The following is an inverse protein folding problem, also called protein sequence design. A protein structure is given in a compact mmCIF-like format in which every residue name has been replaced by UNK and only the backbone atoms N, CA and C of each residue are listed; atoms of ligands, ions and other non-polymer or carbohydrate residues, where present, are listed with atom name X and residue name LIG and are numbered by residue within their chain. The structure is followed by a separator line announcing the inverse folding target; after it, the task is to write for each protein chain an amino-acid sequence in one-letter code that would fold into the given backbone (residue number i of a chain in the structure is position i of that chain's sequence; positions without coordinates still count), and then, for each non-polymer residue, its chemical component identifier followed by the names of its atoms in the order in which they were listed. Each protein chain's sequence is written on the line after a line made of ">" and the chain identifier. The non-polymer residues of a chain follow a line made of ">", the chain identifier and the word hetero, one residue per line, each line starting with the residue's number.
data_IF_526413409307
#
_entry.id   IF_526413409307
#
_cell.length_a   1.000
_cell.length_b   1.000
_cell.length_c   1.000
_cell.angle_alpha   90.00
_cell.angle_beta   90.00
_cell.angle_gamma   90.00
#
_symmetry.space_group_name_H-M   'P 1'
#
loop_
_entity.id
_entity.type
_entity.pdbx_description
1 polymer ?
#
# COMPACT_ATOMS: atom_id res chain seq x y z
N UNK A 1 -2.63 3.60 19.25
CA UNK A 1 -2.68 1.73 18.67
C UNK A 1 -3.72 1.68 17.87
N UNK A 2 -3.95 0.79 16.97
CA UNK A 2 -4.71 0.11 16.50
C UNK A 2 -5.95 -0.79 17.37
N UNK A 3 -7.08 -0.56 17.42
CA UNK A 3 -7.52 -1.03 18.51
C UNK A 3 -8.43 -1.82 17.46
N UNK A 4 -8.49 -2.20 16.39
CA UNK A 4 -9.47 -2.87 15.62
C UNK A 4 -8.17 -4.17 15.06
N UNK A 5 -6.74 -4.63 14.97
CA UNK A 5 -6.38 -5.53 14.95
C UNK A 5 -5.08 -5.18 16.08
N UNK A 6 -5.42 -6.10 17.14
CA UNK A 6 -4.99 -5.76 17.78
C UNK A 6 -3.26 -6.76 17.60
N UNK A 7 -1.92 -6.31 17.58
CA UNK A 7 -0.74 -7.12 17.47
C UNK A 7 -1.01 -8.54 18.44
N UNK A 8 -0.72 -10.04 17.84
CA UNK A 8 -0.84 -10.63 18.49
C UNK A 8 -2.03 -11.52 18.43
N UNK A 9 -2.97 -11.31 18.32
CA UNK A 9 -4.43 -11.86 17.92
C UNK A 9 -4.19 -12.57 16.78
N UNK A 10 -4.34 -13.84 16.51
CA UNK A 10 -4.53 -14.59 15.24
C UNK A 10 -4.64 -16.31 15.58
N UNK A 11 -5.27 -16.71 14.69
CA UNK A 11 -5.39 -17.84 15.18
C UNK A 11 -4.71 -19.20 13.75
N UNK A 12 -4.07 -18.34 12.89
CA UNK A 12 -3.09 -18.88 11.81
C UNK A 12 -1.56 -18.80 12.54
N UNK A 13 -1.03 -20.05 12.11
CA UNK A 13 -0.03 -20.21 13.17
C UNK A 13 1.28 -19.28 12.95
N UNK A 14 1.13 -19.17 11.38
CA UNK A 14 2.08 -18.25 10.64
C UNK A 14 1.98 -17.00 10.95
N UNK A 15 0.94 -16.41 11.42
CA UNK A 15 0.27 -14.61 11.82
C UNK A 15 0.51 -14.84 13.11
N UNK A 16 0.93 -15.59 14.21
CA UNK A 16 1.32 -15.64 15.24
C UNK A 16 2.24 -14.96 15.50
N UNK A 17 2.38 -13.53 16.58
CA UNK A 17 4.19 -12.63 17.07
C UNK A 17 3.26 -12.32 18.65
N UNK A 18 4.55 -12.49 19.10
CA UNK A 18 3.59 -11.25 20.09
C UNK A 18 3.50 -9.93 20.22
N UNK A 19 2.67 -9.02 21.08
CA UNK A 19 2.27 -8.16 20.83
C UNK A 19 3.13 -6.73 20.88
N UNK A 20 4.25 -6.86 21.50
CA UNK A 20 5.49 -6.37 20.99
C UNK A 20 6.30 -6.25 19.49
N UNK A 21 6.30 -7.70 19.39
CA UNK A 21 6.46 -7.60 17.91
C UNK A 21 5.94 -6.91 16.52
N UNK A 22 4.86 -7.17 17.13
CA UNK A 22 3.08 -6.75 16.15
C UNK A 22 3.54 -5.24 16.44
N UNK A 23 3.77 -4.71 17.41
CA UNK A 23 3.88 -3.37 17.59
C UNK A 23 4.58 -2.48 17.12
N UNK A 24 5.66 -2.97 16.58
CA UNK A 24 7.04 -2.66 15.79
C UNK A 24 6.92 -2.80 14.42
N UNK A 25 6.42 -4.02 14.27
CA UNK A 25 5.66 -4.00 12.32
C UNK A 25 4.88 -3.57 12.37
N UNK A 26 3.63 -3.01 13.00
CA UNK A 26 2.88 -2.18 12.64
C UNK A 26 3.65 -0.41 12.34
N UNK A 27 4.54 -0.48 13.44
CA UNK A 27 4.89 0.97 13.13
C UNK A 27 6.14 1.14 11.64
N UNK A 28 6.34 -0.05 11.16
CA UNK A 28 7.45 0.06 9.79
C UNK A 28 6.09 -0.59 8.81
N UNK A 29 4.70 -0.64 8.76
CA UNK A 29 3.62 -0.77 8.19
C UNK A 29 3.51 0.97 7.89
N UNK A 30 3.24 1.65 8.75
CA UNK A 30 2.53 3.02 8.95
C UNK A 30 3.70 3.56 8.45
N UNK A 31 4.99 3.66 8.52
CA UNK A 31 6.36 4.33 7.88
C UNK A 31 5.94 4.04 6.71
N UNK A 32 5.62 2.57 5.95
CA UNK A 32 6.17 2.64 4.59
C UNK A 32 4.76 3.15 3.92
N UNK A 33 3.59 2.95 4.52
CA UNK A 33 2.44 3.89 3.99
C UNK A 33 2.89 5.36 4.01
N UNK A 34 3.27 5.74 5.21
CA UNK A 34 3.89 7.61 5.17
C UNK A 34 4.66 7.78 3.85
N UNK A 35 5.69 6.89 3.84
CA UNK A 35 6.80 7.16 3.16
C UNK A 35 6.18 7.02 1.40
N UNK A 36 5.36 6.61 1.07
CA UNK A 36 4.38 6.33 -0.48
C UNK A 36 3.25 7.91 -0.38
N UNK A 37 2.87 7.87 0.58
CA UNK A 37 1.68 9.26 1.00
C UNK A 37 2.29 10.55 0.47
N UNK A 38 3.86 10.48 1.56
CA UNK A 38 4.42 11.61 1.55
C UNK A 38 4.96 12.06 0.72
N UNK A 39 5.77 10.70 -0.63
CA UNK A 39 6.51 10.80 -1.71
C UNK A 39 6.41 12.24 -2.72
N UNK A 40 7.09 13.36 -2.79
CA UNK A 40 6.94 14.32 -3.72
C UNK A 40 6.48 13.89 -5.24
N UNK A 41 6.98 12.65 -5.62
CA UNK A 41 7.25 12.44 -7.28
C UNK A 41 6.00 11.56 -7.22
N UNK A 42 4.76 10.99 -6.08
CA UNK A 42 3.64 10.27 -6.26
C UNK A 42 2.32 11.52 -5.98
N UNK A 43 1.39 11.48 -7.40
CA UNK A 43 0.08 12.50 -7.02
C UNK A 43 -0.73 11.83 -5.92
N UNK A 44 -1.01 12.31 -4.67
CA UNK A 44 -2.09 12.06 -4.14
C UNK A 44 -3.28 11.68 -4.46
N UNK A 45 -4.27 10.56 -4.11
CA UNK A 45 -5.29 10.45 -4.60
C UNK A 45 -6.31 11.27 -4.21
N UNK A 46 -6.35 11.89 -3.68
CA UNK A 46 -6.90 13.09 -2.86
C UNK A 46 -5.96 14.19 -2.74
N UNK A 47 -6.82 15.36 -3.09
CA UNK A 47 -6.38 17.11 -3.42
C UNK A 47 -6.93 18.13 -1.92
N UNK A 48 -6.51 18.73 -1.81
CA UNK A 48 -6.69 19.94 -0.76
C UNK A 48 -5.20 20.02 0.02
N UNK A 49 -5.56 20.62 1.24
CA UNK A 49 -4.34 20.68 2.26
C UNK A 49 -3.73 19.16 3.00
N UNK A 50 -4.80 18.52 2.97
CA UNK A 50 -4.76 17.35 3.71
C UNK A 50 -4.69 15.72 2.53
N UNK A 51 -4.63 16.24 1.35
CA UNK A 51 -4.54 15.08 0.58
C UNK A 51 -4.17 14.30 0.59
N UNK A 52 -2.87 14.11 1.17
CA UNK A 52 -2.11 13.29 1.06
C UNK A 52 -2.07 12.26 2.52
N UNK A 53 -2.40 12.91 3.41
CA UNK A 53 -2.69 12.33 4.87
C UNK A 53 -4.12 11.37 4.53
N UNK A 54 -4.84 12.01 3.54
CA UNK A 54 -5.93 11.39 3.50
C UNK A 54 -6.04 9.85 2.91
N UNK A 55 -4.74 10.14 1.82
CA UNK A 55 -4.25 9.15 0.68
C UNK A 55 -3.85 8.09 1.78
N UNK A 56 -2.81 8.21 2.45
CA UNK A 56 -2.54 7.41 3.79
C UNK A 56 -3.24 7.10 4.37
N UNK A 57 -4.43 7.63 4.60
CA UNK A 57 -5.31 7.18 5.54
C UNK A 57 -6.55 5.73 4.93
N UNK A 58 -6.43 5.91 3.53
CA UNK A 58 -7.27 5.03 2.83
C UNK A 58 -6.09 3.95 2.23
N UNK A 59 -4.84 4.15 2.00
CA UNK A 59 -4.01 3.06 2.04
C UNK A 59 -4.19 2.08 3.05
N UNK A 60 -4.19 2.72 4.26
CA UNK A 60 -3.92 1.55 5.66
C UNK A 60 -5.97 1.35 5.99
N UNK A 61 -6.19 1.84 5.40
CA UNK A 61 -7.74 1.08 5.64
C UNK A 61 -7.75 -0.13 4.51
N UNK A 62 -7.94 0.22 3.08
CA UNK A 62 -7.29 -1.21 2.65
C UNK A 62 -6.64 -2.09 2.87
N UNK A 63 -5.48 -1.87 3.46
CA UNK A 63 -4.51 -3.08 4.11
C UNK A 63 -5.57 -3.98 5.21
N UNK A 64 -5.88 -3.03 6.10
CA UNK A 64 -6.80 -3.83 7.36
C UNK A 64 -7.75 -4.63 6.82
N UNK A 65 -8.83 -4.09 5.62
CA UNK A 65 -9.80 -5.13 5.04
C UNK A 65 -8.93 -5.71 4.05
N UNK A 66 -7.99 -5.97 3.87
CA UNK A 66 -7.34 -7.01 2.47
C UNK A 66 -6.02 -7.73 3.38
N UNK A 67 -5.81 -7.67 4.54
CA UNK A 67 -4.88 -8.70 5.53
C UNK A 67 -5.23 -8.49 6.71
N UNK A 68 -5.98 -8.18 7.43
CA UNK A 68 -6.26 -7.22 8.78
C UNK A 68 -5.11 -7.60 9.27
N UNK A 69 -4.03 -7.03 8.95
CA UNK A 69 -2.35 -6.93 9.10
C UNK A 69 -1.69 -8.00 9.57
N UNK A 70 -2.48 -8.94 9.58
CA UNK A 70 -1.71 -10.30 9.67
C UNK A 70 -0.26 -10.75 9.09
N UNK A 71 0.54 -10.89 9.80
CA UNK A 71 2.01 -10.98 10.04
C UNK A 71 2.14 -12.05 8.62
N UNK A 72 1.54 -12.88 8.75
CA UNK A 72 1.96 -13.95 7.76
C UNK A 72 1.17 -13.23 5.96
N UNK A 73 0.49 -12.75 5.77
CA UNK A 73 -0.02 -11.84 4.47
C UNK A 73 1.38 -11.26 4.45
N UNK A 74 1.59 -9.92 5.77
CA UNK A 74 2.60 -8.63 5.42
C UNK A 74 3.96 -9.81 4.60
N UNK A 75 4.50 -10.47 5.53
CA UNK A 75 5.87 -11.43 4.88
C UNK A 75 5.85 -12.39 4.08
N UNK A 76 4.40 -12.59 3.49
CA UNK A 76 4.51 -14.06 2.49
C UNK A 76 4.82 -14.86 3.03
N UNK A 77 4.27 -15.43 4.29
CA UNK A 77 4.57 -16.71 4.49
C UNK A 77 3.86 -17.40 4.67
N UNK A 78 3.57 -18.95 4.13
CA UNK A 78 2.72 -20.02 4.56
C UNK A 78 2.14 -19.91 3.40
N UNK A 79 1.09 -20.34 3.09
CA UNK A 79 0.11 -20.85 1.58
C UNK A 79 -1.08 -20.11 2.14
N UNK A 80 -1.81 -19.13 3.37
CA UNK A 80 -2.71 -18.32 3.33
C UNK A 80 -2.20 -17.25 3.38
N UNK A 81 -0.66 -16.18 2.79
CA UNK A 81 -0.65 -15.59 3.00
C UNK A 81 -0.64 -14.82 1.07
N UNK A 82 -1.31 -15.46 0.30
CA UNK A 82 -1.45 -14.66 -0.76
C UNK A 82 -3.17 -14.98 -1.10
N UNK A 83 -4.40 -14.92 -0.45
CA UNK A 83 -5.50 -14.87 -0.75
C UNK A 83 -5.82 -16.10 -1.55
N UNK A 84 -6.08 -15.73 -2.87
CA UNK A 84 -6.33 -17.12 -3.90
C UNK A 84 -5.25 -17.68 -4.53
N UNK A 85 -3.71 -17.09 -4.08
CA UNK A 85 -2.82 -17.52 -4.46
C UNK A 85 -2.22 -16.60 -5.69
N UNK A 86 -2.90 -15.51 -6.23
CA UNK A 86 -2.48 -14.70 -6.96
C UNK A 86 -2.41 -13.14 -6.86
N UNK A 87 -2.51 -12.86 -5.34
CA UNK A 87 -2.20 -11.95 -4.60
C UNK A 87 -1.30 -11.56 -3.87
N UNK A 88 -0.99 -10.45 -3.56
CA UNK A 88 -0.13 -10.20 -2.62
C UNK A 88 -0.01 -9.27 -1.35
N UNK A 89 1.00 -9.23 -0.51
CA UNK A 89 1.14 -7.88 0.10
C UNK A 89 0.09 -7.37 1.29
N UNK A 90 0.57 -6.69 2.19
CA UNK A 90 -1.05 -6.22 2.70
C UNK A 90 -1.98 -5.46 2.10
N UNK A 91 -1.54 -4.84 0.49
CA UNK A 91 -2.94 -4.47 0.28
C UNK A 91 -3.96 -5.47 -1.10
N UNK A 92 -3.36 -6.26 -0.99
CA UNK A 92 -3.53 -8.09 -1.53
C UNK A 92 -3.75 -7.76 -3.77
N UNK A 93 -2.47 -6.95 -3.36
CA UNK A 93 -1.97 -6.53 -5.21
C UNK A 93 -2.35 -7.90 -6.06
N UNK A 94 -2.95 -7.98 -6.99
CA UNK A 94 -3.52 -8.81 -7.84
C UNK A 94 -1.85 -9.37 -8.92
N UNK A 95 -1.16 -9.76 -8.93
CA UNK A 95 0.40 -10.70 -9.44
C UNK A 95 0.45 -11.13 -10.52
N UNK A 96 -0.58 -12.83 -10.10
CA UNK A 96 -1.03 -13.90 -11.17
C UNK A 96 0.35 -14.68 -11.31
N UNK A 97 0.81 -15.11 -12.72
CA UNK A 97 2.12 -15.63 -12.97
C UNK A 97 2.80 -14.72 -13.45
N UNK A 98 2.62 -13.04 -13.10
CA UNK A 98 3.52 -12.46 -13.70
C UNK A 98 4.18 -11.39 -12.58
N UNK A 99 4.15 -10.15 -12.93
CA UNK A 99 4.52 -9.13 -12.46
C UNK A 99 3.62 -7.86 -12.29
N UNK A 100 3.96 -6.81 -11.52
CA UNK A 100 3.19 -5.45 -11.33
C UNK A 100 3.32 -4.61 -12.27
N UNK A 101 2.90 -3.79 -13.15
CA UNK A 101 3.14 -2.61 -14.31
C UNK A 101 4.83 -2.39 -13.77
N UNK A 102 5.23 -2.03 -12.30
CA UNK A 102 6.01 -1.83 -12.11
C UNK A 102 7.55 -2.86 -12.59
N UNK A 103 6.70 -3.91 -12.57
CA UNK A 103 7.90 -4.98 -12.80
C UNK A 103 8.01 -5.75 -11.64
N UNK A 104 7.21 -5.79 -10.65
CA UNK A 104 7.37 -6.34 -9.02
C UNK A 104 6.37 -8.05 -9.39
N UNK A 105 7.77 -8.81 -8.84
CA UNK A 105 7.14 -10.39 -8.51
C UNK A 105 6.14 -10.39 -7.31
N UNK A 106 5.80 -11.31 -6.74
CA UNK A 106 5.06 -11.34 -4.80
C UNK A 106 6.38 -11.30 -4.45
N UNK A 107 7.37 -11.98 -4.46
CA UNK A 107 8.42 -11.50 -3.70
C UNK A 107 8.87 -10.43 -3.20
N UNK A 108 9.10 -9.59 -4.60
CA UNK A 108 9.37 -7.93 -4.46
C UNK A 108 8.53 -7.12 -3.52
N UNK A 109 6.88 -7.56 -3.38
CA UNK A 109 6.08 -6.75 -2.74
C UNK A 109 6.33 -7.55 -1.42
N UNK A 110 6.30 -8.97 -1.02
CA UNK A 110 6.39 -8.72 0.27
C UNK A 110 7.83 -8.64 1.44
N UNK A 111 8.92 -8.51 -0.11
CA UNK A 111 10.23 -8.15 1.28
C UNK A 111 10.20 -6.50 0.68
N UNK A 112 9.72 -5.31 0.45
CA UNK A 112 9.97 -4.04 0.16
C UNK A 112 8.07 -3.86 0.39
N UNK A 113 7.52 -3.43 1.43
CA UNK A 113 5.81 -2.85 2.02
C UNK A 113 6.01 -1.44 1.22
N UNK A 114 7.15 -0.80 0.86
CA UNK A 114 7.05 0.70 0.41
C UNK A 114 6.48 -0.10 -1.58
N UNK A 115 7.07 -0.64 -1.97
CA UNK A 115 6.38 -1.42 -3.36
C UNK A 115 5.27 -1.65 -3.12
N UNK A 116 4.62 -2.52 -1.87
CA UNK A 116 3.38 -2.85 -1.94
C UNK A 116 2.75 -1.93 -1.90
N UNK A 117 2.84 -1.18 -1.09
CA UNK A 117 2.11 0.48 -1.42
C UNK A 117 2.10 1.29 -2.63
N UNK A 118 3.19 1.51 -3.37
CA UNK A 118 3.20 2.21 -4.56
C UNK A 118 2.21 1.45 -5.73
N UNK A 119 2.37 -0.07 -5.57
CA UNK A 119 1.29 -0.65 -6.34
C UNK A 119 0.05 -1.06 -6.07
N UNK A 120 -0.59 -0.77 -4.89
CA UNK A 120 -1.66 -0.71 -4.27
C UNK A 120 -2.29 0.67 -4.92
N UNK A 121 -1.54 1.65 -4.67
CA UNK A 121 -1.49 2.96 -4.95
C UNK A 121 -1.79 3.43 -6.21
N UNK A 122 -1.28 2.70 -6.76
CA UNK A 122 -1.12 2.75 -8.35
C UNK A 122 -2.86 1.72 -8.83
N UNK A 123 -3.09 1.10 -8.44
CA UNK A 123 -4.42 0.11 -8.74
C UNK A 123 -5.37 1.15 -8.43
N UNK A 124 -5.23 1.71 -6.51
CA UNK A 124 -6.43 2.95 -6.62
C UNK A 124 -7.01 3.57 -7.39
N UNK A 125 -6.21 4.28 -8.12
CA UNK A 125 -6.12 5.67 -8.94
C UNK A 125 -6.46 5.00 -10.15
N UNK A 126 -6.32 3.95 -10.49
CA UNK A 126 -6.88 3.13 -11.87
C UNK A 126 -8.28 2.99 -11.70
N UNK A 127 -8.82 2.84 -10.52
CA UNK A 127 -9.97 1.98 -10.22
C UNK A 127 -10.50 3.72 -10.14
N UNK A 128 -10.49 4.41 -9.20
CA UNK A 128 -10.72 5.95 -9.17
C UNK A 128 -11.35 6.73 -10.39
N UNK A 129 -10.36 6.58 -11.25
CA UNK A 129 -10.06 6.93 -12.85
C UNK A 129 -11.59 5.53 -13.07
N UNK A 130 -11.14 5.14 -13.64
CA UNK A 130 -12.30 3.94 -14.37
C UNK A 130 -13.58 4.03 -14.07
N UNK A 131 -14.11 4.27 -12.83
CA UNK A 131 -15.29 4.68 -11.99
C UNK A 131 -15.41 6.31 -11.64
N UNK A 132 -15.14 7.28 -11.90
CA UNK A 132 -14.77 8.65 -11.66
C UNK A 132 -16.89 8.92 -11.80
N UNK A 133 -17.55 8.22 -12.77
CA UNK A 133 -18.85 8.59 -13.45
C UNK A 133 -19.54 8.18 -11.71
N UNK A 134 -18.95 7.57 -10.74
CA UNK A 134 -19.69 6.71 -9.64
C UNK A 134 -19.88 8.25 -7.99
N UNK A 135 -20.61 7.99 -7.11
CA UNK A 135 -20.08 8.41 -5.94
C UNK A 135 -18.75 8.31 -5.52
N UNK A 136 -17.96 9.48 -5.08
CA UNK A 136 -16.79 9.19 -4.20
C UNK A 136 -16.76 7.85 -4.02
N UNK A 137 -17.71 7.41 -2.62
CA UNK A 137 -17.47 6.41 -1.78
C UNK A 137 -17.59 4.96 -2.63
N UNK A 138 -18.03 4.95 -3.72
CA UNK A 138 -17.70 3.58 -4.93
C UNK A 138 -16.74 3.70 -5.86
N UNK A 139 -15.65 5.16 -5.66
CA UNK A 139 -14.79 4.54 -6.70
C UNK A 139 -13.94 3.73 -6.44
N UNK A 140 -13.64 3.36 -5.46
CA UNK A 140 -12.65 1.88 -5.10
C UNK A 140 -13.65 0.60 -5.88
N UNK A 141 -14.53 0.08 -6.65
CA UNK A 141 -15.26 -0.40 -6.78
C UNK A 141 -14.67 -1.38 -7.96
N UNK A 142 -13.63 -0.93 -8.69
CA UNK A 142 -12.98 -1.55 -9.64
C UNK A 142 -12.04 -2.18 -9.01
N UNK A 143 -10.93 -1.92 -8.02
CA UNK A 143 -10.20 -2.38 -6.80
C UNK A 143 -10.65 -3.33 -6.52
N UNK A 144 -12.29 -3.50 -5.68
CA UNK A 144 -12.38 -4.39 -4.97
C UNK A 144 -13.41 -5.39 -5.36
N UNK A 145 -13.80 -5.60 -6.97
CA UNK A 145 -14.79 -6.70 -7.70
C UNK A 145 -14.64 -6.47 -8.88
N UNK A 146 -13.02 -5.81 -9.37
CA UNK A 146 -12.51 -5.84 -10.98
C UNK A 146 -13.70 -5.44 -12.03
N UNK A 147 -15.22 -4.29 -11.48
CA UNK A 147 -15.81 -3.64 -12.44
C UNK A 147 -16.66 -2.42 -11.61
N UNK A 148 -17.05 -1.39 -11.97
CA UNK A 148 -17.57 -0.14 -11.36
C UNK A 148 -18.88 -0.72 -10.77
N UNK A 149 -19.46 -0.65 -9.43
CA UNK A 149 -20.84 -0.76 -8.93
C UNK A 149 -21.17 -0.11 -7.95
N UNK A 150 -22.91 0.82 -8.59
CA UNK A 150 -23.04 1.56 -7.10
C UNK A 150 -23.89 1.21 -6.11
N UNK A 151 -23.22 1.67 -4.91
CA UNK A 151 -24.17 1.74 -3.58
C UNK A 151 -22.45 0.12 -3.40
N UNK A 152 -21.82 0.52 -3.92
CA UNK A 152 -20.65 -1.24 -3.21
C UNK A 152 -20.46 -0.91 -2.14
N UNK A 153 -20.16 -2.27 -1.17
CA UNK A 153 -20.42 -2.32 0.06
C UNK A 153 -18.81 -2.18 0.47
N UNK A 154 -18.02 -2.80 -0.41
CA UNK A 154 -16.74 -3.32 -0.26
C UNK A 154 -15.64 -2.09 -0.44
N UNK A 155 -16.20 -1.19 -1.68
CA UNK A 155 -15.61 0.39 -1.21
C UNK A 155 -16.24 0.94 -0.23
N UNK A 156 -17.33 1.29 0.02
CA UNK A 156 -17.86 2.30 0.89
C UNK A 156 -17.24 1.75 2.30
N UNK A 157 -17.13 0.39 2.57
CA UNK A 157 -16.76 0.04 4.10
C UNK A 157 -15.11 1.00 3.90
N UNK A 158 -14.03 0.44 2.82
CA UNK A 158 -12.65 0.90 3.23
C UNK A 158 -12.70 2.64 2.64
N UNK A 159 -13.24 3.43 2.47
CA UNK A 159 -13.44 5.16 1.88
C UNK A 159 -14.03 4.74 3.21
N UNK A 160 -14.89 4.47 4.05
CA UNK A 160 -15.54 5.32 5.42
C UNK A 160 -14.79 5.26 6.45
N UNK A 161 -14.36 4.04 6.51
CA UNK A 161 -13.36 3.61 7.51
C UNK A 161 -11.86 4.86 7.62
N UNK A 162 -11.29 5.03 6.13
CA UNK A 162 -10.61 5.93 6.56
C UNK A 162 -11.14 7.49 6.13
N UNK A 163 -12.62 8.06 6.03
CA UNK A 163 -13.15 9.15 6.22
C UNK A 163 -13.31 9.48 7.91
N UNK A 164 -13.24 8.46 8.81
CA UNK A 164 -13.81 7.78 10.18
C UNK A 164 -12.22 8.03 11.19
N UNK A 165 -11.24 7.76 10.46
CA UNK A 165 -10.12 8.25 11.33
C UNK A 165 -9.43 9.22 12.06
N UNK A 166 -9.14 9.23 13.45
CA UNK A 166 -8.51 10.89 13.82
C UNK A 166 -8.04 11.58 12.86
N UNK A 167 -7.87 12.35 12.80
CA UNK A 167 -7.04 12.79 12.25
C UNK A 167 -6.37 14.14 13.10
N UNK A 168 -4.61 14.16 12.29
CA UNK A 168 -3.56 14.90 12.76
C UNK A 168 -3.96 16.39 12.56
N UNK A 169 -3.67 17.14 13.41
CA UNK A 169 -4.25 18.95 13.17
C UNK A 169 -3.17 19.31 11.93
N UNK A 170 -2.53 18.59 11.83
CA UNK A 170 -1.31 18.87 10.99
C UNK A 170 -1.64 19.38 9.34
N UNK A 171 -1.31 20.15 8.58
CA UNK A 171 -1.23 19.94 6.86
C UNK A 171 -0.11 19.45 6.43
N UNK A 172 -0.53 18.67 5.39
CA UNK A 172 0.75 18.43 4.59
C UNK A 172 1.86 18.98 3.62
N UNK A 173 1.37 20.22 4.16
CA UNK A 173 2.57 21.14 3.77
C UNK A 173 3.46 21.18 5.28
N UNK A 174 2.82 21.14 6.26
CA UNK A 174 3.46 21.12 7.50
C UNK A 174 4.30 20.20 8.24
N UNK A 175 3.89 19.14 7.49
CA UNK A 175 4.63 17.58 7.90
C UNK A 175 5.84 17.36 6.24
N UNK A 176 5.43 18.20 5.12
CA UNK A 176 6.88 18.09 4.55
C UNK A 176 7.60 18.98 5.02
N UNK A 177 7.46 20.10 5.26
CA UNK A 177 8.20 21.17 6.47
C UNK A 177 8.88 20.90 7.29
N UNK A 178 8.67 19.67 8.10
CA UNK A 178 8.93 18.71 9.47
C UNK A 178 9.99 17.73 9.22
N UNK A 179 9.88 17.22 7.93
CA UNK A 179 10.37 16.03 7.36
C UNK A 179 11.38 16.96 7.01
N UNK A 180 12.89 15.93 7.70
CA UNK A 180 14.28 15.99 7.02
C UNK A 180 14.43 15.56 5.97
N UNK A 181 15.09 16.82 4.94
CA UNK A 181 15.15 16.37 3.12
C UNK A 181 16.23 15.32 3.03
N UNK A 182 15.69 14.12 2.65
CA UNK A 182 16.38 13.22 2.28
C UNK A 182 17.79 13.86 1.13
N UNK A 183 18.79 14.23 0.89
CA UNK A 183 20.30 14.19 0.17
C UNK A 183 19.48 13.09 -1.25
N UNK A 184 19.74 13.88 -2.28
CA UNK A 184 19.55 13.07 -3.40
C UNK A 184 20.13 11.69 -3.04
N UNK A 185 19.46 10.78 -3.99
CA UNK A 185 19.79 9.39 -3.74
C UNK A 185 21.54 9.79 -4.61
N UNK A 186 22.26 9.22 -5.14
CA UNK A 186 23.62 9.34 -5.81
C UNK A 186 23.08 8.78 -6.93
N UNK A 187 23.36 9.00 -8.26
CA UNK A 187 23.06 8.76 -9.55
C UNK A 187 23.03 7.47 -9.30
N UNK A 188 22.50 6.62 -9.71
CA UNK A 188 22.87 5.09 -10.16
C UNK A 188 24.06 5.25 -11.11
N UNK A 189 25.20 4.18 -10.36
CA UNK A 189 26.30 4.51 -11.42
C UNK A 189 25.91 3.81 -13.00
N UNK A 190 26.69 4.45 -13.70
CA UNK A 190 26.15 4.49 -15.22
C UNK A 190 27.01 3.66 -15.60
N UNK A 191 26.02 2.28 -15.93
CA UNK A 191 26.67 0.91 -16.98
C UNK A 191 27.83 1.19 -17.57
N UNK A 192 28.84 0.55 -17.27
CA UNK A 192 30.10 1.19 -18.55
C UNK A 192 29.82 0.48 -19.55
N UNK A 193 30.45 0.90 -20.87
CA UNK A 193 30.29 0.37 -21.72
C UNK A 193 30.49 -1.06 -22.06
N UNK A 194 29.79 -1.32 -23.06
CA UNK A 194 29.56 -3.13 -23.62
C UNK A 194 31.16 -3.39 -24.04
N UNK A 195 31.39 -4.66 -23.68
CA UNK A 195 32.58 -4.95 -23.96
C UNK A 195 32.52 -5.28 -25.73
N UNK A 196 34.00 -4.81 -25.98
CA UNK A 196 34.20 -4.52 -27.69
C UNK A 196 34.56 -6.07 -27.67
N UNK A 197 33.87 -6.80 -28.80
CA UNK A 197 33.80 -7.81 -29.69
C UNK A 197 35.01 -8.06 -30.47
N UNK A 198 35.87 -8.22 -29.65
CA UNK A 198 37.41 -8.74 -30.97
C UNK A 198 36.75 -10.05 -31.85
N UNK A 199 36.11 -9.85 -32.75
CA UNK A 199 35.85 -11.15 -33.73
C UNK A 199 37.55 -11.13 -34.40
N UNK A 200 38.13 -12.08 -34.48
CA UNK A 200 39.37 -12.68 -35.06
C UNK A 200 38.93 -13.73 -36.05
#
# INVERSE_FOLDING_TARGET
>A
MVTWAPPGTSLIKDAIETPEAGRARYHEIASAAAKVAYDPELKPLFGGPRGRAETMALLLSIAYYESGYRRDVDLGIGKLARGSGLDSCLLQVRVGAGRTREGWSHEDLVADREKCFRAGLALIRRSFGACRKQDARDRLSAYTRGRCIDNDKHSRARIGRALNVPRAPMTDEAVLASTPRRDPIPAAPQSGPPPHNNDS
#
